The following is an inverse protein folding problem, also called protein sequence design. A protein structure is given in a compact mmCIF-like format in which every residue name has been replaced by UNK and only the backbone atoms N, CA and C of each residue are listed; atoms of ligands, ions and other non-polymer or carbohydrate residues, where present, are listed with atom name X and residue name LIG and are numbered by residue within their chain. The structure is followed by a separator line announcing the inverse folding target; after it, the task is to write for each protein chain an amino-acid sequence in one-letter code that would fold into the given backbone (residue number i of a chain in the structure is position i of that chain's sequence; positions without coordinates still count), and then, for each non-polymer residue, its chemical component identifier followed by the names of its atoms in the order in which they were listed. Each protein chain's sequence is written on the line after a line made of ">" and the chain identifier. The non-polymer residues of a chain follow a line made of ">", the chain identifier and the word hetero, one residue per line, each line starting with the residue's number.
data_IF_791505854476
#
_entry.id   IF_791505854476
#
_cell.length_a   1.000
_cell.length_b   1.000
_cell.length_c   1.000
_cell.angle_alpha   90.00
_cell.angle_beta   90.00
_cell.angle_gamma   90.00
#
_symmetry.space_group_name_H-M   'P 1'
#
loop_
_entity.id
_entity.type
_entity.pdbx_description
1 polymer ?
#
# COMPACT_ATOMS: atom_id res chain seq x y z
N UNK A 1 -16.42 -4.22 -8.97
CA UNK A 1 -14.92 -3.64 -8.57
C UNK A 1 -14.38 -3.57 -10.12
N UNK A 2 -13.94 -2.79 -10.13
CA UNK A 2 -12.77 -2.75 -11.36
C UNK A 2 -11.07 -3.79 -11.36
N UNK A 3 -10.86 -4.19 -11.93
CA UNK A 3 -9.62 -4.83 -12.10
C UNK A 3 -9.04 -4.50 -13.30
N UNK A 4 -7.37 -4.06 -12.30
CA UNK A 4 -6.59 -3.77 -13.77
C UNK A 4 -4.81 -4.76 -13.76
N UNK A 5 -4.86 -4.19 -14.70
CA UNK A 5 -3.09 -4.98 -14.49
C UNK A 5 -1.91 -4.75 -13.49
N UNK A 6 -1.23 -5.53 -12.89
CA UNK A 6 -0.01 -4.88 -12.40
C UNK A 6 0.97 -4.82 -13.10
N UNK A 7 1.08 -3.24 -13.25
CA UNK A 7 1.62 -2.85 -14.38
C UNK A 7 1.35 -3.24 -16.17
N UNK A 8 2.86 -4.25 -16.61
CA UNK A 8 2.68 -4.86 -17.78
C UNK A 8 2.29 -6.34 -17.76
N UNK A 9 2.09 -7.04 -16.27
CA UNK A 9 2.34 -8.12 -15.55
C UNK A 9 1.12 -8.99 -16.58
N UNK A 10 0.84 -10.13 -16.31
CA UNK A 10 0.02 -10.89 -16.44
C UNK A 10 -1.54 -11.01 -15.52
N UNK A 11 -0.95 -9.94 -14.36
CA UNK A 11 -2.00 -10.33 -12.77
C UNK A 11 -2.95 -9.59 -12.59
N UNK A 12 -4.38 -9.69 -13.08
CA UNK A 12 -5.07 -8.78 -12.69
C UNK A 12 -5.49 -8.27 -10.84
N UNK A 13 -5.41 -7.23 -10.76
CA UNK A 13 -5.95 -7.21 -9.25
C UNK A 13 -6.87 -5.74 -9.06
N UNK A 14 -7.87 -5.57 -7.89
CA UNK A 14 -8.75 -4.95 -8.05
C UNK A 14 -8.22 -3.59 -7.75
N UNK A 15 -8.34 -2.62 -8.49
CA UNK A 15 -8.43 -1.33 -8.30
C UNK A 15 -8.47 -0.70 -7.04
N UNK A 16 -8.99 -1.13 -5.96
CA UNK A 16 -8.86 -0.63 -4.45
C UNK A 16 -8.46 -2.53 -3.98
N UNK A 17 -7.32 -2.16 -2.87
CA UNK A 17 -7.05 -3.43 -2.26
C UNK A 17 -7.20 -3.36 -0.53
N UNK A 18 -6.75 -4.00 0.24
CA UNK A 18 -6.90 -3.73 1.40
C UNK A 18 -5.85 -4.02 2.40
N UNK A 19 -5.14 -2.93 3.08
CA UNK A 19 -3.99 -3.29 3.98
C UNK A 19 -4.43 -3.65 5.50
N UNK A 20 -3.56 -3.74 5.92
CA UNK A 20 -3.06 -4.11 7.44
C UNK A 20 -2.58 -3.41 8.52
N UNK A 21 -2.00 -2.32 7.60
CA UNK A 21 -1.05 -0.91 8.54
C UNK A 21 -1.73 -0.74 9.36
N UNK A 22 -1.33 -0.37 11.16
CA UNK A 22 -1.87 0.43 12.52
C UNK A 22 -3.24 -0.60 12.77
N UNK A 23 -3.69 -1.43 11.35
CA UNK A 23 -4.98 -1.67 11.80
C UNK A 23 -5.17 -3.64 12.92
N UNK A 24 -4.45 -4.21 12.01
CA UNK A 24 -4.50 -5.66 12.65
C UNK A 24 -3.35 -5.80 13.46
N UNK A 25 -3.97 -7.13 14.67
CA UNK A 25 -3.08 -7.38 15.26
C UNK A 25 -2.57 -5.83 16.28
N UNK A 26 -3.17 -4.90 16.44
CA UNK A 26 -2.84 -3.87 17.47
C UNK A 26 -4.26 -3.39 17.63
N UNK A 27 -4.51 -1.89 16.42
CA UNK A 27 -5.58 -0.95 16.84
C UNK A 27 -7.17 -1.99 16.84
N UNK A 28 -7.32 -3.16 16.32
CA UNK A 28 -8.24 -3.40 15.85
C UNK A 28 -8.95 -5.07 16.77
N UNK A 29 -9.83 -5.59 17.57
CA UNK A 29 -10.06 -6.90 17.42
C UNK A 29 -9.83 -7.59 15.97
N UNK A 30 -9.61 -8.96 16.22
CA UNK A 30 -9.61 -10.45 15.28
C UNK A 30 -11.28 -10.38 14.45
N UNK A 31 -12.21 -9.68 15.59
CA UNK A 31 -13.51 -10.27 14.87
C UNK A 31 -13.65 -8.89 13.58
N UNK A 32 -13.33 -7.74 14.11
CA UNK A 32 -13.59 -6.25 13.30
C UNK A 32 -12.67 -6.80 11.69
N UNK A 33 -11.68 -7.33 12.39
CA UNK A 33 -10.49 -7.63 11.32
C UNK A 33 -10.98 -8.42 10.44
N UNK A 34 -11.49 -9.79 10.68
CA UNK A 34 -12.25 -10.56 9.88
C UNK A 34 -13.68 -10.20 9.00
N UNK A 35 -14.46 -9.35 9.90
CA UNK A 35 -15.48 -8.73 9.37
C UNK A 35 -15.17 -7.65 8.09
N UNK A 36 -13.60 -6.93 8.06
CA UNK A 36 -13.67 -5.98 7.35
C UNK A 36 -12.53 -7.13 5.93
N UNK A 37 -12.01 -7.95 6.23
CA UNK A 37 -11.43 -8.74 5.17
C UNK A 37 -12.90 -9.63 4.41
N UNK A 38 -14.16 -10.00 5.13
CA UNK A 38 -15.46 -10.32 4.62
C UNK A 38 -15.83 -9.29 3.63
N UNK A 39 -16.20 -7.58 4.07
CA UNK A 39 -16.72 -7.13 3.09
C UNK A 39 -15.73 -6.76 2.09
N UNK A 40 -14.49 -6.71 2.30
CA UNK A 40 -13.94 -6.36 0.94
C UNK A 40 -13.97 -7.37 0.21
N UNK A 41 -13.86 -8.80 0.52
CA UNK A 41 -14.11 -9.65 -0.50
C UNK A 41 -15.60 -9.53 -1.59
N UNK A 42 -16.41 -9.36 -0.12
CA UNK A 42 -18.13 -9.37 -1.11
C UNK A 42 -17.62 -8.22 -1.86
N UNK A 43 -17.12 -7.57 -1.96
CA UNK A 43 -17.12 -6.42 -3.05
C UNK A 43 -16.07 -6.61 -4.17
N UNK A 44 -15.55 -7.45 -4.03
CA UNK A 44 -14.66 -7.93 -5.07
C UNK A 44 -12.96 -7.55 -4.73
N UNK A 45 -12.83 -7.09 -4.05
CA UNK A 45 -11.48 -7.14 -3.53
C UNK A 45 -11.04 -8.23 -3.33
N UNK A 46 -9.59 -8.48 -4.50
CA UNK A 46 -8.59 -9.73 -4.52
C UNK A 46 -7.58 -9.52 -3.74
N UNK A 47 -6.85 -8.38 -3.64
CA UNK A 47 -5.57 -7.91 -2.88
C UNK A 47 -5.50 -7.23 -1.91
N UNK A 48 -4.59 -7.88 -0.68
CA UNK A 48 -4.63 -7.99 0.70
C UNK A 48 -3.27 -7.78 1.26
N UNK A 49 -2.86 -6.69 1.69
CA UNK A 49 -1.62 -6.31 1.67
C UNK A 49 -0.59 -6.43 2.98
N UNK A 50 0.11 -7.21 3.58
CA UNK A 50 0.96 -7.10 4.91
C UNK A 50 1.95 -6.72 4.74
N UNK A 51 3.14 -6.75 5.74
CA UNK A 51 4.62 -6.66 5.95
C UNK A 51 4.72 -7.67 7.40
N UNK A 52 6.31 -8.39 7.97
CA UNK A 52 6.68 -8.41 8.87
C UNK A 52 6.76 -7.92 9.86
N UNK A 53 7.09 -6.53 9.52
CA UNK A 53 7.06 -5.49 10.80
C UNK A 53 5.74 -5.13 11.38
N UNK A 54 4.80 -5.23 10.52
CA UNK A 54 3.24 -4.84 11.51
C UNK A 54 2.68 -5.75 12.43
N UNK A 55 2.94 -4.48 13.49
CA UNK A 55 2.37 -5.14 14.72
C UNK A 55 3.55 -6.54 15.14
N UNK A 56 4.76 -6.79 14.74
CA UNK A 56 6.16 -7.37 14.52
C UNK A 56 5.64 -9.10 14.17
N UNK A 57 4.86 -9.13 13.19
CA UNK A 57 4.28 -9.78 12.29
C UNK A 57 2.89 -10.35 12.89
N UNK A 58 2.13 -9.79 13.72
CA UNK A 58 0.90 -10.39 14.35
C UNK A 58 -0.01 -9.74 13.00
N UNK A 59 -0.03 -8.70 12.52
CA UNK A 59 -1.03 -8.38 10.92
C UNK A 59 -1.05 -9.52 10.36
N UNK A 60 -0.22 -10.07 10.02
CA UNK A 60 0.23 -11.26 9.17
C UNK A 60 -0.68 -12.83 9.86
N UNK A 61 -0.35 -12.84 11.00
CA UNK A 61 -0.93 -13.67 11.59
C UNK A 61 -2.52 -14.15 11.29
N UNK A 62 -2.76 -12.17 11.83
CA UNK A 62 -4.01 -12.28 12.10
C UNK A 62 -4.98 -12.40 10.60
N UNK A 63 -3.96 -12.00 9.57
CA UNK A 63 -4.76 -12.18 7.87
C UNK A 63 -4.73 -12.97 7.62
N UNK A 64 -3.74 -14.28 7.77
CA UNK A 64 -3.59 -15.64 7.54
C UNK A 64 -4.96 -16.36 8.06
N UNK A 65 -4.90 -16.15 9.81
CA UNK A 65 -6.20 -17.10 10.04
C UNK A 65 -7.70 -16.31 10.01
N UNK A 66 -8.04 -15.26 9.59
CA UNK A 66 -9.03 -14.85 9.05
C UNK A 66 -9.46 -15.23 7.44
N UNK A 67 -8.22 -15.36 6.91
CA UNK A 67 -8.61 -16.20 5.17
C UNK A 67 -8.84 -17.53 5.22
N UNK A 68 -8.16 -17.70 6.45
CA UNK A 68 -8.08 -19.44 6.72
C UNK A 68 -9.89 -19.70 6.97
N UNK A 69 -10.07 -18.86 8.04
CA UNK A 69 -11.64 -18.74 9.06
C UNK A 69 -12.91 -18.44 7.86
N UNK A 70 -12.42 -17.69 6.76
CA UNK A 70 -13.48 -17.13 5.62
C UNK A 70 -13.22 -18.35 4.79
N UNK A 71 -12.41 -19.41 4.42
CA UNK A 71 -12.51 -20.29 3.56
C UNK A 71 -11.98 -19.60 1.95
N UNK A 72 -11.52 -18.26 2.03
CA UNK A 72 -11.27 -18.04 0.82
C UNK A 72 -10.27 -18.58 -0.19
N UNK A 73 -10.82 -18.92 -1.29
CA UNK A 73 -10.22 -19.83 -2.41
C UNK A 73 -8.63 -18.89 -2.81
N UNK A 74 -7.33 -19.82 -2.61
CA UNK A 74 -6.11 -19.08 -2.49
C UNK A 74 -5.82 -18.51 -3.86
N UNK A 75 -6.44 -19.57 -5.02
CA UNK A 75 -6.43 -18.72 -6.56
C UNK A 75 -7.64 -17.83 -6.95
N UNK A 76 -8.21 -17.62 -5.65
CA UNK A 76 -9.27 -16.21 -5.78
C UNK A 76 -8.39 -14.94 -5.45
N UNK A 77 -7.73 -14.93 -4.68
CA UNK A 77 -6.83 -13.86 -3.78
C UNK A 77 -5.42 -13.53 -4.45
N UNK A 78 -5.03 -12.72 -4.24
CA UNK A 78 -3.60 -12.05 -4.39
C UNK A 78 -2.98 -11.38 -2.48
N UNK A 79 -2.01 -12.27 -2.16
CA UNK A 79 -1.45 -11.42 -0.83
C UNK A 79 -0.02 -11.50 -1.08
N UNK A 80 0.27 -9.83 -0.35
CA UNK A 80 1.31 -9.55 -0.18
C UNK A 80 1.70 -9.97 1.23
N UNK A 81 3.51 -9.86 1.01
CA UNK A 81 4.19 -8.97 2.23
C UNK A 81 5.28 -8.45 1.72
N UNK A 82 5.89 -7.61 2.89
CA UNK A 82 7.34 -6.94 2.66
C UNK A 82 8.52 -7.30 3.51
N UNK A 83 9.19 -7.31 3.21
CA UNK A 83 10.79 -7.19 3.87
C UNK A 83 11.72 -6.28 4.06
N UNK A 84 11.63 -5.99 5.46
CA UNK A 84 12.81 -4.90 5.70
C UNK A 84 13.55 -5.14 7.20
N UNK A 85 12.09 -4.45 7.81
CA UNK A 85 12.90 -4.12 9.61
C UNK A 85 12.49 -5.33 10.22
N UNK A 86 12.29 -6.61 9.60
CA UNK A 86 12.00 -7.52 10.99
C UNK A 86 10.92 -7.65 11.58
N UNK A 87 10.29 -9.00 12.04
CA UNK A 87 9.01 -9.36 13.07
C UNK A 87 9.46 -9.56 14.74
N UNK A 88 10.64 -9.34 14.97
CA UNK A 88 11.34 -9.24 16.47
C UNK A 88 11.07 -7.46 16.77
N UNK A 89 10.26 -7.71 18.28
CA UNK A 89 10.70 -5.89 18.68
C UNK A 89 11.58 -6.00 18.40
N UNK A 90 12.94 -6.47 19.11
CA UNK A 90 14.60 -5.73 19.14
C UNK A 90 15.14 -6.67 17.70
N UNK A 91 15.06 -6.34 16.50
CA UNK A 91 15.79 -7.00 15.32
C UNK A 91 17.43 -7.15 15.69
N UNK A 92 18.02 -8.23 15.59
CA UNK A 92 18.90 -8.74 15.74
C UNK A 92 19.85 -8.11 14.75
N UNK A 93 21.21 -8.06 14.21
CA UNK A 93 21.33 -7.73 12.73
C UNK A 93 20.77 -8.33 11.68
N UNK A 94 20.78 -9.70 11.63
CA UNK A 94 20.22 -10.15 10.82
C UNK A 94 19.08 -11.01 10.40
N UNK A 95 17.92 -10.03 10.94
CA UNK A 95 16.75 -9.90 11.71
C UNK A 95 15.93 -8.96 10.68
N UNK A 96 17.27 -8.03 10.05
CA UNK A 96 16.47 -6.79 9.04
C UNK A 96 17.08 -6.46 8.03
N UNK A 97 17.11 -5.44 7.58
CA UNK A 97 17.63 -5.57 5.96
C UNK A 97 17.33 -6.13 4.74
N UNK A 98 18.03 -6.04 3.87
CA UNK A 98 17.50 -6.80 2.36
C UNK A 98 18.76 -7.88 1.69
N UNK A 99 19.72 -8.24 2.84
CA UNK A 99 20.49 -9.06 2.93
C UNK A 99 19.87 -10.65 2.20
N UNK A 100 20.57 -11.76 1.42
CA UNK A 100 20.08 -12.85 0.98
C UNK A 100 19.45 -13.65 2.39
N UNK A 101 19.76 -13.48 3.17
CA UNK A 101 19.55 -14.40 4.52
C UNK A 101 18.23 -13.70 4.85
N UNK A 102 18.27 -12.68 5.21
CA UNK A 102 16.72 -12.28 5.95
C UNK A 102 15.58 -12.15 4.96
N UNK A 103 16.16 -11.84 3.74
CA UNK A 103 15.04 -11.62 2.44
C UNK A 103 14.44 -13.06 2.83
N UNK A 104 15.37 -13.86 2.68
CA UNK A 104 14.88 -15.51 2.46
C UNK A 104 14.27 -15.80 3.85
N UNK A 105 14.91 -15.61 5.48
CA UNK A 105 14.19 -16.18 6.41
C UNK A 105 12.74 -15.47 6.49
N UNK A 106 12.74 -14.31 6.27
CA UNK A 106 11.57 -13.15 6.40
C UNK A 106 10.02 -14.00 5.23
N UNK A 107 10.48 -14.23 4.35
CA UNK A 107 9.71 -14.76 3.45
C UNK A 107 9.15 -16.03 4.10
N UNK A 108 9.92 -17.05 4.34
CA UNK A 108 9.53 -18.33 4.44
C UNK A 108 8.44 -17.91 6.12
N UNK A 109 9.14 -16.86 6.94
CA UNK A 109 8.31 -16.55 7.93
C UNK A 109 7.13 -16.11 7.78
N UNK A 110 6.74 -15.47 6.69
CA UNK A 110 5.20 -14.50 6.43
C UNK A 110 4.26 -15.51 5.86
N UNK A 111 5.32 -16.57 5.14
CA UNK A 111 3.93 -17.56 4.45
C UNK A 111 3.62 -18.69 5.57
N UNK A 112 4.64 -19.11 6.41
CA UNK A 112 3.82 -19.43 7.77
C UNK A 112 3.00 -18.36 8.58
N UNK A 113 2.76 -17.29 8.80
CA UNK A 113 2.16 -16.40 9.69
C UNK A 113 1.16 -16.26 8.53
N UNK A 114 0.87 -16.19 7.23
CA UNK A 114 -0.22 -15.83 6.15
C UNK A 114 -0.72 -17.28 6.31
N UNK A 115 -0.44 -18.23 6.58
CA UNK A 115 -1.06 -19.16 6.72
C UNK A 115 -1.11 -19.94 4.72
N UNK A 116 -0.29 -19.69 3.92
CA UNK A 116 -0.37 -19.80 2.39
C UNK A 116 1.48 -20.35 2.14
N UNK A 117 1.27 -21.31 0.74
CA UNK A 117 2.28 -21.86 0.50
C UNK A 117 3.17 -20.88 -0.87
N UNK A 118 2.17 -19.90 -1.06
CA UNK A 118 3.43 -18.99 -1.94
C UNK A 118 2.73 -17.31 -1.80
N UNK A 119 3.58 -16.67 -2.22
CA UNK A 119 3.33 -14.75 -1.98
C UNK A 119 3.14 -14.01 -3.21
N UNK A 120 2.08 -14.13 -3.73
CA UNK A 120 1.44 -13.50 -5.37
C UNK A 120 2.24 -12.68 -5.03
N UNK A 121 3.07 -11.14 -4.13
CA UNK A 121 3.12 -10.11 -4.62
C UNK A 121 4.33 -10.28 -2.98
N UNK A 122 5.78 -9.74 -3.55
CA UNK A 122 6.48 -10.02 -2.25
C UNK A 122 7.55 -8.52 -2.63
N UNK A 123 7.85 -7.62 -1.67
CA UNK A 123 8.16 -6.36 -1.50
C UNK A 123 9.27 -6.13 -0.78
N UNK A 124 10.67 -5.65 -1.44
CA UNK A 124 11.76 -4.70 -0.35
C UNK A 124 10.77 -3.55 0.03
N UNK A 125 10.86 -3.30 0.96
CA UNK A 125 9.58 -2.23 2.47
C UNK A 125 10.52 -1.25 2.19
N UNK A 126 11.90 -1.26 2.53
CA UNK A 126 12.52 0.21 2.14
C UNK A 126 14.06 -0.20 1.22
N UNK A 127 14.60 0.39 0.48
CA UNK A 127 15.94 0.51 0.25
C UNK A 127 17.23 -0.01 1.25
N UNK A 128 17.58 -0.64 1.20
CA UNK A 128 18.80 -0.98 1.80
C UNK A 128 20.27 -0.57 1.22
N UNK A 129 20.95 0.81 1.57
CA UNK A 129 21.99 1.43 1.98
C UNK A 129 22.94 0.43 2.15
N UNK A 130 23.20 -1.32 3.17
CA UNK A 130 23.67 -1.43 3.59
C UNK A 130 24.09 -2.53 2.63
N UNK A 131 22.74 -3.36 2.12
CA UNK A 131 22.82 -4.21 0.88
C UNK A 131 23.32 -3.73 -0.71
N UNK A 132 24.12 -4.76 -1.39
CA UNK A 132 24.35 -4.84 -2.54
C UNK A 132 22.67 -4.71 -3.24
N UNK A 133 22.06 -4.13 -4.43
CA UNK A 133 21.01 -4.28 -4.89
C UNK A 133 21.38 -5.52 -5.91
N UNK A 134 22.52 -5.93 -5.88
CA UNK A 134 22.24 -7.11 -7.28
C UNK A 134 22.36 -8.03 -6.36
N UNK A 135 22.95 -8.23 -4.43
CA UNK A 135 22.37 -9.27 -3.94
C UNK A 135 20.98 -9.41 -3.96
N UNK A 136 20.39 -8.28 -3.36
CA UNK A 136 18.79 -8.48 -3.04
C UNK A 136 17.75 -9.02 -4.81
N UNK A 137 18.16 -8.71 -5.74
CA UNK A 137 17.80 -8.84 -6.90
C UNK A 137 18.03 -10.78 -6.73
N UNK A 138 19.29 -11.19 -6.94
CA UNK A 138 19.60 -12.66 -6.52
C UNK A 138 18.53 -13.53 -5.64
N UNK A 139 18.42 -12.70 -4.69
CA UNK A 139 17.73 -13.07 -3.57
C UNK A 139 16.04 -13.46 -3.89
N UNK A 140 15.33 -12.44 -4.20
CA UNK A 140 13.80 -12.41 -4.51
C UNK A 140 14.33 -13.37 -5.67
N UNK A 141 14.94 -13.48 -7.01
CA UNK A 141 15.07 -14.58 -8.24
C UNK A 141 14.70 -15.71 -7.52
N UNK A 142 15.58 -15.95 -6.46
CA UNK A 142 15.99 -16.97 -6.11
C UNK A 142 14.65 -17.68 -5.65
N UNK A 143 13.71 -16.85 -4.71
CA UNK A 143 12.66 -16.89 -4.41
C UNK A 143 11.45 -17.41 -5.31
N UNK A 144 11.08 -16.32 -6.66
CA UNK A 144 10.22 -16.52 -7.90
C UNK A 144 10.63 -18.34 -7.93
N UNK A 145 12.06 -18.95 -8.30
CA UNK A 145 12.10 -20.05 -8.79
C UNK A 145 11.81 -21.17 -7.92
N UNK A 146 12.01 -20.43 -6.50
CA UNK A 146 11.19 -21.54 -5.72
C UNK A 146 9.93 -21.86 -5.40
N UNK A 147 9.24 -20.93 -6.61
CA UNK A 147 7.88 -20.97 -6.16
C UNK A 147 7.35 -20.54 -4.63
N UNK A 148 8.45 -19.85 -3.63
CA UNK A 148 7.67 -19.18 -3.01
C UNK A 148 6.62 -17.64 -2.97
N UNK A 149 7.57 -17.02 -3.99
CA UNK A 149 6.90 -15.73 -4.64
C UNK A 149 6.56 -15.77 -6.06
N UNK A 150 5.48 -15.08 -6.71
CA UNK A 150 4.96 -15.38 -8.15
C UNK A 150 5.68 -13.95 -8.53
N UNK A 151 5.57 -12.46 -7.87
CA UNK A 151 6.48 -11.69 -8.45
C UNK A 151 6.89 -10.47 -7.13
N UNK A 152 7.71 -10.25 -7.77
CA UNK A 152 8.50 -9.42 -6.62
C UNK A 152 8.37 -7.81 -7.13
N UNK A 153 8.45 -6.99 -6.05
CA UNK A 153 8.75 -5.18 -6.28
C UNK A 153 9.60 -4.80 -4.93
N UNK A 154 9.41 -3.25 -5.30
CA UNK A 154 10.10 -2.24 -4.22
C UNK A 154 9.32 -1.39 -3.90
N UNK A 155 9.62 -0.61 -2.56
CA UNK A 155 8.49 0.61 -1.74
C UNK A 155 9.41 1.38 -1.41
N UNK A 156 9.35 2.43 -1.72
CA UNK A 156 9.79 4.05 -1.60
C UNK A 156 11.32 3.79 -1.88
N UNK A 157 11.74 2.98 -2.90
CA UNK A 157 12.89 3.13 -3.76
C UNK A 157 12.70 4.41 -5.06
N UNK A 158 13.92 4.85 -4.94
CA UNK A 158 13.82 6.13 -5.82
C UNK A 158 14.05 5.41 -7.17
N UNK A 159 13.79 5.61 -8.26
CA UNK A 159 13.37 5.70 -10.30
C UNK A 159 14.92 4.92 -10.54
N UNK A 160 16.26 5.58 -9.85
CA UNK A 160 17.21 4.77 -10.18
C UNK A 160 17.55 3.84 -9.58
N UNK A 161 17.06 3.57 -8.05
CA UNK A 161 17.39 1.90 -7.68
C UNK A 161 16.95 0.82 -8.56
N UNK A 162 15.56 1.60 -8.84
CA UNK A 162 14.37 0.76 -9.55
C UNK A 162 14.81 -0.02 -11.08
N UNK A 163 16.07 1.44 -11.07
CA UNK A 163 16.03 1.17 -13.03
C UNK A 163 17.44 0.28 -12.62
N UNK A 164 18.46 0.62 -12.05
CA UNK A 164 19.31 -0.18 -11.56
C UNK A 164 19.12 -1.93 -11.24
N UNK A 165 17.98 -1.92 -10.49
CA UNK A 165 17.64 -3.30 -10.11
C UNK A 165 17.44 -3.98 -11.51
N UNK A 166 16.49 -3.49 -12.48
CA UNK A 166 16.08 -3.87 -13.93
C UNK A 166 16.95 -4.10 -15.06
N UNK A 167 18.57 -3.32 -14.81
CA UNK A 167 19.16 -3.34 -15.55
C UNK A 167 20.39 -4.60 -14.94
N UNK A 168 20.37 -4.98 -14.08
CA UNK A 168 20.93 -6.07 -13.12
C UNK A 168 20.51 -7.76 -13.19
N UNK A 169 18.96 -7.51 -13.87
CA UNK A 169 18.17 -8.73 -13.59
C UNK A 169 17.82 -8.96 -15.42
N UNK A 170 18.36 -7.70 -16.29
CA UNK A 170 18.35 -8.35 -17.59
C UNK A 170 19.99 -8.71 -17.63
N UNK A 171 20.87 -7.96 -17.08
CA UNK A 171 22.17 -8.34 -17.34
C UNK A 171 22.56 -9.65 -17.48
N UNK A 172 21.72 -10.85 -16.39
CA UNK A 172 21.93 -12.09 -15.41
C UNK A 172 20.78 -12.66 -15.67
N UNK A 173 19.93 -12.66 -16.77
CA UNK A 173 18.74 -13.09 -16.90
C UNK A 173 17.70 -13.76 -15.55
N UNK A 174 17.52 -12.56 -14.64
CA UNK A 174 16.83 -13.09 -13.51
C UNK A 174 15.41 -11.77 -13.57
N UNK A 175 14.98 -12.68 -12.98
CA UNK A 175 13.24 -11.57 -13.02
C UNK A 175 13.48 -9.83 -12.19
N UNK A 176 13.43 -9.47 -12.91
CA UNK A 176 13.12 -8.00 -12.48
C UNK A 176 12.34 -7.71 -11.72
N UNK A 177 12.09 -6.72 -10.79
CA UNK A 177 10.82 -5.76 -10.31
C UNK A 177 9.53 -5.72 -10.98
N UNK A 178 8.66 -5.89 -10.73
CA UNK A 178 7.00 -5.87 -11.57
C UNK A 178 6.22 -4.94 -10.72
N UNK A 179 6.58 -4.22 -9.57
CA UNK A 179 6.42 -2.74 -9.26
C UNK A 179 6.50 -2.13 -8.38
N UNK A 180 6.09 -1.03 -7.48
CA UNK A 180 6.74 -0.57 -6.78
C UNK A 180 5.29 -0.06 -5.79
N UNK A 181 5.61 -0.02 -4.80
CA UNK A 181 4.76 0.52 -3.38
C UNK A 181 4.92 1.73 -3.04
N UNK A 182 4.44 2.87 -3.55
CA UNK A 182 5.20 4.28 -2.85
C UNK A 182 4.01 4.47 -2.52
N UNK A 183 4.10 5.51 -1.27
CA UNK A 183 2.95 6.90 -1.29
C UNK A 183 2.57 7.36 -2.20
N UNK A 184 1.06 7.84 -2.56
CA UNK A 184 0.53 8.84 -3.09
C UNK A 184 -0.95 9.00 -2.60
N UNK A 185 -0.84 10.13 -3.04
CA UNK A 185 -2.01 11.48 -2.43
C UNK A 185 -1.98 12.57 -2.86
N UNK A 186 -3.30 13.49 -2.86
CA UNK A 186 -3.81 14.81 -3.03
C UNK A 186 -2.09 15.58 -2.56
N UNK A 187 -1.61 15.27 -1.53
CA UNK A 187 -0.54 16.20 -0.53
C UNK A 187 1.06 15.67 -1.20
N UNK A 188 1.10 14.31 -1.64
CA UNK A 188 2.05 13.35 -2.61
C UNK A 188 2.45 13.30 -3.37
N UNK A 189 2.97 13.59 -4.47
CA UNK A 189 2.42 13.63 -6.24
C UNK A 189 3.68 13.43 -6.67
N UNK A 190 4.67 13.89 -6.45
CA UNK A 190 6.12 14.26 -7.21
C UNK A 190 6.28 12.74 -7.26
N UNK A 191 7.01 11.96 -7.11
CA UNK A 191 7.34 10.20 -7.00
C UNK A 191 6.94 10.13 -8.01
N UNK A 192 5.47 9.64 -7.77
CA UNK A 192 4.45 8.97 -8.58
C UNK A 192 4.44 9.51 -10.02
N UNK A 193 3.86 10.88 -10.13
CA UNK A 193 3.59 11.52 -11.18
C UNK A 193 4.63 11.95 -12.06
N UNK A 194 5.50 11.96 -11.67
CA UNK A 194 7.39 12.99 -12.20
C UNK A 194 8.20 11.85 -12.01
N UNK A 195 8.63 10.75 -10.69
CA UNK A 195 10.27 10.88 -10.49
C UNK A 195 9.91 9.13 -11.06
N UNK A 196 8.86 8.76 -11.12
CA UNK A 196 8.58 7.36 -12.16
C UNK A 196 8.48 7.24 -13.35
N UNK A 197 8.04 8.47 -13.94
CA UNK A 197 7.34 8.42 -15.39
C UNK A 197 7.99 7.96 -16.16
N UNK A 198 9.38 7.65 -16.53
CA UNK A 198 10.36 7.16 -17.23
C UNK A 198 9.87 4.92 -17.21
N UNK A 199 9.51 5.01 -16.13
CA UNK A 199 9.63 3.45 -15.74
C UNK A 199 8.14 2.60 -15.91
N UNK A 200 6.96 3.39 -16.14
CA UNK A 200 6.14 3.10 -16.69
C UNK A 200 6.18 2.61 -18.04
N UNK A 201 6.51 3.48 -19.21
CA UNK A 201 6.46 2.78 -20.63
C UNK A 201 7.64 2.34 -21.12
N UNK A 202 8.55 2.59 -20.18
CA UNK A 202 10.13 1.67 -20.21
C UNK A 202 10.51 0.65 -19.74
N UNK A 203 9.88 -0.04 -18.71
CA UNK A 203 9.91 -1.09 -17.56
C UNK A 203 8.58 -1.94 -17.25
N UNK A 204 7.51 -0.89 -17.95
CA UNK A 204 6.13 -1.52 -17.53
C UNK A 204 5.67 -1.65 -15.83
N UNK A 205 6.35 -0.68 -15.51
CA UNK A 205 6.31 -0.62 -13.94
C UNK A 205 4.63 -0.62 -13.38
N UNK A 206 4.44 -1.44 -13.01
CA UNK A 206 2.83 -1.16 -11.88
C UNK A 206 3.11 -0.46 -10.93
N UNK A 207 2.15 -0.03 -10.16
CA UNK A 207 1.95 0.33 -8.68
C UNK A 207 1.00 0.21 -8.10
N UNK A 208 1.21 -0.06 -6.82
CA UNK A 208 0.10 -0.49 -5.59
C UNK A 208 0.50 0.50 -4.41
N UNK A 209 -0.51 1.49 -4.61
CA UNK A 209 0.00 2.94 -3.95
C UNK A 209 -0.67 2.69 -2.54
N UNK A 210 0.57 3.66 -1.58
CA UNK A 210 -0.41 3.57 -0.26
C UNK A 210 -0.91 4.58 0.30
N UNK A 211 -1.08 5.26 1.50
CA UNK A 211 -1.61 6.24 2.31
C UNK A 211 -2.61 7.11 1.38
N UNK A 212 -3.56 7.00 0.83
CA UNK A 212 -4.24 7.37 -0.21
C UNK A 212 -5.32 8.91 0.41
N UNK A 213 -5.05 8.74 2.05
CA UNK A 213 -5.78 9.67 2.83
C UNK A 213 -5.26 10.14 3.33
N UNK A 214 -3.05 10.04 3.25
CA UNK A 214 -2.67 10.66 4.24
C UNK A 214 -3.00 10.84 5.51
N UNK A 215 -2.67 9.11 5.94
CA UNK A 215 -3.19 8.94 7.65
C UNK A 215 -4.15 9.43 8.01
N UNK A 216 -5.41 9.80 6.90
CA UNK A 216 -6.93 10.29 7.29
C UNK A 216 -6.75 11.36 7.14
N UNK A 217 -5.66 12.47 6.76
CA UNK A 217 -5.91 13.88 7.26
C UNK A 217 -7.10 14.28 5.76
N UNK A 218 -7.12 13.64 4.60
CA UNK A 218 -7.92 14.12 3.28
C UNK A 218 -9.43 13.60 3.99
N UNK A 219 -9.68 13.19 4.46
CA UNK A 219 -11.12 12.49 4.86
C UNK A 219 -11.89 13.38 5.74
N UNK A 220 -11.39 15.04 5.90
CA UNK A 220 -12.31 15.69 6.33
C UNK A 220 -12.42 15.93 8.01
N UNK A 221 -12.46 14.82 8.79
CA UNK A 221 -12.28 14.47 10.32
C UNK A 221 -11.10 15.04 11.00
N UNK A 222 -10.75 15.83 10.11
CA UNK A 222 -9.59 16.57 11.40
C UNK A 222 -9.92 18.24 10.91
N UNK A 223 -10.86 18.49 10.52
CA UNK A 223 -11.11 19.70 9.88
C UNK A 223 -11.54 20.77 10.87
N UNK A 224 -11.83 20.29 12.39
CA UNK A 224 -11.98 20.94 13.32
C UNK A 224 -11.32 20.48 15.07
N UNK A 225 -9.80 19.93 14.20
CA UNK A 225 -8.65 19.19 14.99
C UNK A 225 -8.59 18.20 15.02
N UNK A 226 -7.44 17.45 15.49
CA UNK A 226 -7.36 16.04 15.69
C UNK A 226 -7.92 15.22 17.00
N UNK A 227 -9.30 14.39 16.57
CA UNK A 227 -9.72 13.63 17.74
C UNK A 227 -8.17 12.54 18.68
N UNK A 228 -8.47 12.72 19.74
CA UNK A 228 -7.60 11.87 20.63
C UNK A 228 -8.05 10.38 20.23
N UNK A 229 -8.76 9.73 19.91
CA UNK A 229 -9.48 8.34 19.31
C UNK A 229 -8.76 7.85 17.88
N UNK A 230 -8.65 8.70 16.43
CA UNK A 230 -8.45 9.23 16.17
C UNK A 230 -6.94 8.65 15.71
N UNK A 231 -6.47 8.25 14.83
CA UNK A 231 -5.06 7.59 13.82
C UNK A 231 -4.14 8.45 14.69
N UNK A 232 -3.98 9.64 14.21
CA UNK A 232 -3.52 10.80 14.45
C UNK A 232 -2.82 11.13 15.83
N UNK A 233 -3.94 11.29 16.66
CA UNK A 233 -4.40 11.51 18.24
C UNK A 233 -4.27 10.51 18.72
N UNK A 234 -4.07 8.97 18.61
CA UNK A 234 -3.56 8.25 19.57
C UNK A 234 -2.14 8.21 20.36
N UNK A 235 -2.10 7.86 20.96
CA UNK A 235 -0.69 7.89 22.07
C UNK A 235 0.78 6.67 21.42
N UNK A 236 1.33 7.00 21.30
CA UNK A 236 2.40 6.52 20.52
C UNK A 236 2.57 7.13 19.08
N UNK A 237 1.85 7.48 18.55
CA UNK A 237 1.26 8.23 17.69
C UNK A 237 1.88 9.79 17.27
N UNK A 238 2.82 10.29 17.99
CA UNK A 238 3.50 11.48 17.42
C UNK A 238 4.60 11.57 16.81
N UNK A 239 5.16 10.73 16.39
CA UNK A 239 5.74 10.49 15.53
C UNK A 239 4.85 10.60 14.25
N UNK A 240 4.20 9.86 13.63
CA UNK A 240 3.37 9.93 12.48
C UNK A 240 2.88 11.29 12.40
N UNK A 241 2.17 12.06 13.73
CA UNK A 241 1.64 13.01 13.28
C UNK A 241 2.61 14.13 12.88
N UNK A 242 3.89 14.35 13.13
CA UNK A 242 4.83 15.23 12.90
C UNK A 242 5.23 14.84 11.54
N UNK A 243 5.21 13.40 11.47
CA UNK A 243 5.52 13.08 9.62
C UNK A 243 4.17 13.56 8.62
N UNK A 244 3.35 13.62 9.30
CA UNK A 244 2.06 13.51 8.49
C UNK A 244 1.43 15.06 8.41
N UNK A 245 2.03 16.07 9.23
CA UNK A 245 1.79 17.58 9.32
C UNK A 245 2.74 18.53 8.68
N UNK A 246 4.10 17.91 9.31
CA UNK A 246 5.05 18.68 8.84
C UNK A 246 5.23 20.06 8.75
N UNK A 247 6.56 20.47 8.88
CA UNK A 247 6.99 21.99 9.46
C UNK A 247 6.08 22.95 9.12
N UNK A 248 5.28 23.23 8.13
CA UNK A 248 4.23 24.08 7.59
C UNK A 248 2.71 23.35 8.19
N UNK A 249 2.17 22.85 9.49
CA UNK A 249 1.37 22.26 9.44
C UNK A 249 0.10 23.25 9.34
N UNK A 250 -0.39 24.41 9.59
CA UNK A 250 -0.99 25.02 9.05
C UNK A 250 -1.83 25.76 7.84
N UNK A 251 -0.71 25.22 7.04
CA UNK A 251 -0.86 25.90 5.68
C UNK A 251 -1.59 24.67 5.18
N UNK A 252 -0.66 23.02 5.63
CA UNK A 252 -1.14 21.99 5.40
C UNK A 252 -2.88 21.93 5.68
N UNK A 253 -3.60 22.03 6.62
CA UNK A 253 -4.68 21.99 7.04
C UNK A 253 -5.31 22.93 7.10
N UNK A 254 -4.62 24.12 6.21
CA UNK A 254 -5.88 25.27 5.45
C UNK A 254 -6.12 24.52 3.94
N UNK A 255 -5.01 24.04 3.21
CA UNK A 255 -5.34 23.07 1.80
C UNK A 255 -6.09 22.24 2.04
N UNK A 256 -5.99 21.39 3.30
CA UNK A 256 -6.58 19.96 3.50
C UNK A 256 -8.66 20.16 3.92
N UNK A 257 -8.63 21.62 4.37
CA UNK A 257 -9.71 22.33 5.09
C UNK A 257 -10.63 22.49 3.41
N UNK A 258 -10.01 23.32 2.88
CA UNK A 258 -10.69 23.64 1.52
C UNK A 258 -10.79 22.58 0.13
N UNK A 259 -10.09 22.15 0.45
CA UNK A 259 -10.12 20.19 0.10
C UNK A 259 -11.12 19.74 0.61
N UNK A 260 -11.95 19.79 1.78
CA UNK A 260 -12.76 18.55 2.74
C UNK A 260 -14.00 19.74 2.02
N UNK A 261 -14.55 21.42 1.96
CA UNK A 261 -15.08 22.28 1.78
C UNK A 261 -15.48 21.77 -0.18
N UNK A 262 -14.51 21.78 -0.89
CA UNK A 262 -15.11 21.83 -2.51
C UNK A 262 -15.37 20.22 -2.82
N UNK A 263 -14.81 19.01 -1.74
CA UNK A 263 -15.54 18.07 -2.02
C UNK A 263 -17.27 17.88 -1.87
N UNK A 264 -17.60 18.56 -0.74
CA UNK A 264 -19.19 18.23 0.08
C UNK A 264 -19.67 19.17 -0.86
N UNK A 265 -19.26 20.70 -1.53
CA UNK A 265 -19.73 21.38 -2.29
C UNK A 265 -19.93 20.28 -4.08
N UNK A 266 -18.97 19.75 -4.12
CA UNK A 266 -19.17 18.90 -5.19
C UNK A 266 -20.49 17.25 -5.13
N UNK A 267 -20.86 17.47 -3.47
CA UNK A 267 -21.57 16.15 -3.49
C UNK A 267 -21.09 15.18 -2.87
N UNK A 268 -19.49 15.23 -2.59
CA UNK A 268 -18.46 13.73 -2.27
C UNK A 268 -18.10 13.79 -0.69
N UNK A 269 -18.14 12.63 0.02
CA UNK A 269 -17.45 12.43 0.77
C UNK A 269 -15.81 12.59 0.45
N UNK A 270 -15.02 13.52 1.41
CA UNK A 270 -13.66 13.89 1.19
C UNK A 270 -13.12 12.70 0.74
N UNK A 271 -12.60 11.55 1.79
CA UNK A 271 -12.13 10.19 1.67
C UNK A 271 -12.13 9.71 0.17
N UNK A 272 -13.81 9.65 -0.12
CA UNK A 272 -13.87 9.03 -1.68
C UNK A 272 -13.29 9.91 -2.32
N UNK A 273 -13.38 10.97 -2.64
CA UNK A 273 -13.27 11.67 -3.62
C UNK A 273 -11.35 11.89 -3.55
N UNK A 274 -11.11 12.03 -2.63
CA UNK A 274 -9.14 11.83 -2.75
C UNK A 274 -8.83 10.59 -2.64
N UNK A 275 -10.00 9.29 -2.69
CA UNK A 275 -9.38 7.67 -3.24
C UNK A 275 -9.23 7.87 -4.75
N UNK A 276 -10.69 8.33 -5.33
CA UNK A 276 -11.34 8.51 -6.30
C UNK A 276 -9.78 8.97 -7.61
N UNK A 277 -9.50 10.40 -6.65
CA UNK A 277 -8.45 11.10 -7.83
C UNK A 277 -7.18 9.91 -7.71
N UNK A 278 -6.54 9.46 -6.79
CA UNK A 278 -5.88 8.82 -6.90
C UNK A 278 -5.65 7.57 -7.86
N UNK A 279 -7.24 6.93 -8.04
CA UNK A 279 -7.16 6.04 -9.15
C UNK A 279 -7.50 6.63 -11.12
N UNK A 280 -7.49 8.00 -10.92
CA UNK A 280 -7.48 8.61 -11.86
C UNK A 280 -6.17 8.40 -12.69
N UNK A 281 -4.59 8.41 -11.96
CA UNK A 281 -3.89 7.62 -12.66
C UNK A 281 -4.01 6.65 -13.27
N UNK A 282 -3.57 6.41 -14.59
CA UNK A 282 -3.35 4.85 -15.56
C UNK A 282 -2.28 4.22 -14.78
N UNK A 283 -1.18 4.83 -14.46
CA UNK A 283 -0.05 4.20 -13.46
C UNK A 283 -0.22 3.52 -12.32
N UNK A 284 -1.52 3.49 -11.79
CA UNK A 284 -2.18 2.94 -10.37
C UNK A 284 -2.55 1.88 -11.03
N UNK A 285 -2.47 0.64 -10.29
CA UNK A 285 -2.55 -0.46 -10.56
C UNK A 285 -3.39 -0.79 -9.34
N UNK A 286 -3.59 -0.86 -8.32
CA UNK A 286 -4.09 -0.20 -7.17
C UNK A 286 -4.02 0.42 -5.49
N UNK A 287 -4.71 1.07 -5.47
CA UNK A 287 -5.16 1.82 -3.89
C UNK A 287 -5.02 0.94 -2.74
N UNK A 288 -4.13 0.99 -2.23
CA UNK A 288 -4.28 -0.11 -0.81
C UNK A 288 -5.00 0.84 0.05
N UNK A 289 -6.59 0.12 0.40
CA UNK A 289 -7.10 1.03 1.71
C UNK A 289 -6.53 0.82 2.90
N UNK A 290 -7.22 1.24 4.10
CA UNK A 290 -6.76 0.79 5.26
C UNK A 290 -8.37 1.51 6.01
N UNK A 291 -8.79 0.64 6.94
CA UNK A 291 -10.00 1.34 7.73
C UNK A 291 -9.91 0.30 9.24
N UNK A 292 -10.76 0.53 10.08
CA UNK A 292 -10.33 0.42 11.54
C UNK A 292 -12.35 0.32 11.61
N UNK A 293 -12.96 0.26 10.54
CA UNK A 293 -14.30 -0.52 11.08
C UNK A 293 -14.93 -0.54 9.13
N UNK A 294 -15.95 -1.77 9.48
CA UNK A 294 -16.78 -1.92 7.88
C UNK A 294 -17.33 -0.72 7.29
N UNK A 295 -18.30 0.09 8.27
CA UNK A 295 -18.49 0.85 7.59
C UNK A 295 -17.70 2.23 6.97
N UNK A 296 -16.30 2.66 6.86
CA UNK A 296 -15.16 3.43 6.36
C UNK A 296 -14.98 2.78 5.04
N UNK A 297 -14.76 1.09 4.83
CA UNK A 297 -14.30 0.44 4.08
C UNK A 297 -15.50 0.96 2.69
N UNK A 298 -16.80 0.33 3.66
CA UNK A 298 -17.87 0.73 2.55
C UNK A 298 -17.93 2.03 1.57
N UNK A 299 -17.32 3.29 2.43
CA UNK A 299 -17.83 4.39 1.91
C UNK A 299 -16.72 4.71 0.97
N UNK A 300 -14.87 4.03 1.20
CA UNK A 300 -14.21 4.19 0.37
C UNK A 300 -14.21 3.33 -0.88
N UNK A 301 -14.35 2.18 -1.08
CA UNK A 301 -15.07 1.19 -2.07
C UNK A 301 -16.14 2.15 -3.12
N UNK A 302 -17.09 2.98 -2.27
CA UNK A 302 -17.92 4.08 -3.38
C UNK A 302 -16.95 4.86 -4.33
N UNK A 303 -15.30 4.88 -3.80
CA UNK A 303 -14.43 5.48 -4.66
C UNK A 303 -14.24 5.45 -6.60
N UNK A 304 -14.75 4.15 -6.84
CA UNK A 304 -15.36 3.71 -8.16
C UNK A 304 -16.14 4.05 -8.64
N UNK A 305 -17.27 4.55 -8.38
CA UNK A 305 -18.48 5.50 -8.60
C UNK A 305 -18.24 6.73 -8.46
N UNK A 306 -17.77 7.38 -7.57
CA UNK A 306 -16.87 8.78 -7.97
C UNK A 306 -16.09 8.86 -9.24
N UNK A 307 -15.10 8.17 -9.18
CA UNK A 307 -14.29 8.62 -10.29
C UNK A 307 -14.70 8.32 -11.47
N UNK A 308 -16.32 7.63 -11.60
CA UNK A 308 -16.85 7.95 -13.30
C UNK A 308 -18.12 8.88 -13.24
N UNK A 309 -18.49 9.53 -11.84
CA UNK A 309 -19.41 10.54 -11.96
C UNK A 309 -18.80 11.74 -11.93
N UNK A 310 -17.20 12.23 -11.53
CA UNK A 310 -16.55 13.36 -11.34
C UNK A 310 -16.45 14.10 -12.68
N UNK A 311 -16.70 14.69 -13.25
CA UNK A 311 -15.93 15.39 -14.46
C UNK A 311 -15.50 15.92 -14.63
N UNK A 312 -14.73 16.36 -15.27
CA UNK A 312 -13.20 17.17 -16.15
C UNK A 312 -13.16 18.49 -15.18
N UNK A 313 -14.16 19.02 -15.14
CA UNK A 313 -14.73 20.32 -14.21
C UNK A 313 -14.46 20.10 -13.21
N UNK A 314 -15.05 19.37 -12.92
CA UNK A 314 -14.97 19.15 -11.21
C UNK A 314 -13.51 18.57 -10.84
N UNK A 315 -12.90 17.43 -11.66
CA UNK A 315 -11.71 17.66 -11.84
C UNK A 315 -10.65 18.31 -11.32
N UNK A 316 -10.67 19.49 -12.24
CA UNK A 316 -9.86 20.28 -12.62
C UNK A 316 -9.96 21.77 -11.18
N UNK A 317 -10.93 21.97 -10.78
CA UNK A 317 -11.19 22.16 -9.07
C UNK A 317 -10.60 21.68 -8.46
N UNK A 318 -10.85 20.18 -8.45
CA UNK A 318 -10.00 19.33 -7.09
C UNK A 318 -8.23 19.67 -7.38
N UNK A 319 -7.41 19.96 -8.54
CA UNK A 319 -5.91 20.06 -8.97
C UNK A 319 -5.94 21.77 -8.32
N UNK A 320 -6.69 22.70 -8.81
CA UNK A 320 -6.36 23.94 -8.43
C UNK A 320 -6.53 24.18 -6.56
N UNK A 321 -7.28 23.42 -5.83
CA UNK A 321 -7.00 23.41 -4.48
C UNK A 321 -5.22 23.20 -3.83
N UNK A 322 -4.45 22.43 -4.94
CA UNK A 322 -3.26 21.70 -4.47
C UNK A 322 -2.21 22.36 -5.14
N UNK A 323 -2.79 23.25 -6.21
CA UNK A 323 -1.60 23.89 -7.27
C UNK A 323 -1.04 25.01 -6.28
#
# INVERSE_FOLDING_TARGET
>A
MQYRRLGSTGLPISALSFGAWVTFGDQIPRDEARNLVAAAWDHGVNFFDNAEGYANGRAEQVMGDVIADLRLPRDGICVSSKVFFGSAKDPRPTQRGLSRKHVTDACHAALKRLRVDYLDLYYCHRPDPDAPIAETVHAMDTLVRQGKILYWGTSEWSAVQIQQALDIAEARNLQGPSMEQPQYNLLHRERVEVEYAPLYAGAGLGTTIFSPLASGLLSGKYDQGIPADARLGREGMEWLQALVLGDDTEARLARVRRFSELARALGYPPATLAIAWCLRNPNVSSVILGASRVSQLLQNLQALDVLEQVDAAGWAQVEAVFA
#
